data_IF_856642907599
#
_entry.id   IF_856642907599
#
_cell.length_a   1.000
_cell.length_b   1.000
_cell.length_c   1.000
_cell.angle_alpha   90.00
_cell.angle_beta   90.00
_cell.angle_gamma   90.00
#
_symmetry.space_group_name_H-M   'P 1'
#
loop_
_entity.id
_entity.type
_entity.pdbx_description
1 polymer ?
#
# COMPACT_ATOMS: atom_id res chain seq x y z
N UNK A 1 -1.34 -20.11 -6.59
CA UNK A 1 -0.61 -19.21 -6.39
C UNK A 1 -0.58 -18.39 -6.59
N UNK A 2 -0.30 -19.79 -6.52
CA UNK A 2 0.18 -18.87 -6.51
C UNK A 2 -0.73 -17.54 -6.94
N UNK A 3 -0.29 -18.69 -6.84
CA UNK A 3 -0.29 -17.95 -6.97
C UNK A 3 -0.90 -17.10 -7.46
N UNK A 4 -1.25 -17.83 -6.65
CA UNK A 4 -1.48 -17.25 -6.56
C UNK A 4 -1.40 -16.02 -7.20
N UNK A 5 -1.98 -16.46 -7.07
CA UNK A 5 -2.22 -16.07 -7.56
C UNK A 5 -2.60 -15.44 -7.78
N UNK A 6 -2.58 -16.14 -7.55
CA UNK A 6 -3.14 -15.52 -8.01
C UNK A 6 -3.84 -15.06 -8.09
N UNK A 7 -4.22 -15.72 -8.47
CA UNK A 7 -4.64 -15.09 -8.29
C UNK A 7 -4.74 -14.33 -9.16
N UNK A 8 -5.12 -14.76 -8.69
CA UNK A 8 -5.81 -14.36 -8.65
C UNK A 8 -6.17 -13.66 -9.41
N UNK A 9 -6.24 -14.06 -9.32
CA UNK A 9 -6.96 -13.59 -9.80
C UNK A 9 -7.56 -13.04 -9.79
N UNK A 10 -8.04 -13.01 -9.96
CA UNK A 10 -8.12 -13.00 -10.15
C UNK A 10 -9.34 -12.59 -10.29
N UNK A 11 -9.46 -12.66 -10.48
CA UNK A 11 -9.75 -12.63 -9.97
C UNK A 11 -11.10 -11.77 -10.46
N UNK A 12 -11.30 -12.47 -10.59
CA UNK A 12 -11.70 -11.85 -10.50
C UNK A 12 -12.46 -11.26 -9.87
N UNK A 13 -12.81 -11.83 -10.16
CA UNK A 13 -13.62 -11.54 -9.62
C UNK A 13 -13.55 -10.96 -9.46
N UNK A 14 -13.97 -11.33 -9.11
CA UNK A 14 -14.68 -11.19 -8.64
C UNK A 14 -14.69 -10.46 -7.97
N UNK A 15 -15.39 -10.89 -7.68
CA UNK A 15 -15.24 -11.16 -6.64
C UNK A 15 -15.49 -10.62 -6.31
N UNK A 16 -15.92 -10.68 -6.20
CA UNK A 16 -16.03 -10.51 -5.45
C UNK A 16 -15.90 -10.64 -5.00
N UNK A 17 -16.46 -10.43 -4.80
CA UNK A 17 -16.17 -10.66 -3.95
C UNK A 17 -16.52 -9.84 -3.74
N UNK A 18 -16.28 -10.49 -3.13
CA UNK A 18 -16.23 -10.66 -2.81
C UNK A 18 -15.99 -10.43 -2.26
N UNK A 19 -16.18 -10.54 -2.14
CA UNK A 19 -15.48 -11.40 -1.63
C UNK A 19 -15.14 -11.74 -1.73
N UNK A 20 -14.88 -12.46 -0.82
CA UNK A 20 -14.47 -12.61 -1.25
C UNK A 20 -14.54 -13.69 -1.01
N UNK A 21 -14.21 -13.52 -1.32
CA UNK A 21 -14.11 -14.25 -0.71
C UNK A 21 -12.80 -14.74 -0.35
N UNK A 22 -13.30 -15.73 0.69
CA UNK A 22 -11.87 -15.77 1.68
C UNK A 22 -11.18 -16.70 1.34
N UNK A 23 -11.65 -17.78 0.69
CA UNK A 23 -10.31 -18.80 0.17
C UNK A 23 -9.17 -18.11 -0.47
N UNK A 24 -8.99 -16.88 -0.55
CA UNK A 24 -8.19 -16.31 -1.35
C UNK A 24 -7.56 -15.11 -0.60
N UNK A 25 -7.66 -15.86 1.14
CA UNK A 25 -7.20 -14.77 2.39
C UNK A 25 -5.81 -15.57 2.03
N UNK A 26 -4.54 -14.69 1.84
CA UNK A 26 -3.32 -15.24 2.55
C UNK A 26 -2.66 -14.17 2.82
N UNK A 27 -3.16 -13.40 3.78
CA UNK A 27 -3.16 -12.27 5.19
C UNK A 27 -3.68 -12.15 5.90
N UNK A 28 -3.19 -11.74 6.99
CA UNK A 28 -4.15 -10.99 8.17
C UNK A 28 -4.00 -9.68 8.13
N UNK A 29 -4.54 -9.15 8.74
CA UNK A 29 -4.77 -7.59 8.97
C UNK A 29 -4.51 -7.45 10.73
N UNK A 30 -3.32 -6.86 10.69
CA UNK A 30 -3.03 -6.46 12.13
C UNK A 30 -2.26 -4.96 12.24
N UNK A 31 -2.50 -4.64 13.63
CA UNK A 31 -1.71 -3.25 13.97
C UNK A 31 -0.27 -3.02 13.19
N UNK A 32 -0.05 -1.84 13.07
CA UNK A 32 1.25 -1.96 12.19
C UNK A 32 1.47 -0.25 11.69
N UNK A 33 2.48 -0.37 11.24
CA UNK A 33 3.09 1.20 10.56
C UNK A 33 2.95 1.05 8.57
N UNK A 34 2.50 2.67 8.23
CA UNK A 34 2.76 2.51 6.64
C UNK A 34 3.60 3.43 6.72
N UNK A 35 4.10 3.97 5.89
CA UNK A 35 4.76 5.24 5.02
C UNK A 35 3.67 6.01 4.46
N UNK A 36 3.30 7.15 5.20
CA UNK A 36 2.42 8.11 4.24
C UNK A 36 3.48 9.22 3.26
N UNK A 37 3.05 8.67 1.79
CA UNK A 37 4.07 9.70 0.96
C UNK A 37 3.33 10.96 0.63
N UNK A 38 1.68 11.08 0.18
CA UNK A 38 0.89 11.89 -0.36
C UNK A 38 -0.44 11.93 0.84
N UNK A 39 -0.82 13.24 0.78
CA UNK A 39 -2.00 13.82 0.95
C UNK A 39 -2.90 14.85 0.86
N UNK A 40 -3.62 14.87 -0.24
CA UNK A 40 -4.14 16.55 -0.77
C UNK A 40 -5.81 15.68 -0.80
N UNK A 41 -6.94 17.05 -0.78
CA UNK A 41 -7.88 17.21 -1.59
C UNK A 41 -7.74 18.19 -2.83
N UNK A 42 -7.67 18.34 -3.28
CA UNK A 42 -7.74 19.02 -4.61
C UNK A 42 -8.65 17.71 -5.30
N UNK A 43 -9.83 18.12 -5.45
CA UNK A 43 -10.80 17.37 -6.47
C UNK A 43 -10.30 16.86 -8.08
N UNK A 44 -9.48 17.87 -8.33
CA UNK A 44 -9.06 17.39 -9.81
C UNK A 44 -8.14 16.57 -9.88
N UNK A 45 -7.10 16.64 -9.20
CA UNK A 45 -5.65 16.09 -9.42
C UNK A 45 -5.33 15.33 -8.09
N UNK A 46 -6.15 15.31 -7.33
CA UNK A 46 -5.04 14.90 -6.20
C UNK A 46 -5.24 12.70 -6.59
N UNK A 47 -6.48 12.62 -7.09
CA UNK A 47 -6.31 11.07 -7.32
C UNK A 47 -5.26 10.51 -8.38
N UNK A 48 -5.11 11.83 -9.12
CA UNK A 48 -4.04 11.34 -10.32
C UNK A 48 -2.58 11.53 -10.04
N UNK A 49 -2.67 12.43 -8.87
CA UNK A 49 -1.21 12.58 -8.09
C UNK A 49 -0.88 11.42 -7.55
N UNK A 50 -1.60 10.67 -6.39
CA UNK A 50 -1.43 9.60 -5.70
C UNK A 50 -1.17 8.51 -6.26
N UNK A 51 -1.71 8.21 -7.97
CA UNK A 51 -1.76 7.40 -8.43
C UNK A 51 -0.38 7.33 -9.49
N UNK A 52 -0.12 8.44 -9.74
CA UNK A 52 1.70 8.94 -10.11
C UNK A 52 2.72 8.39 -9.18
N UNK A 53 2.49 8.68 -8.32
CA UNK A 53 3.50 8.74 -7.09
C UNK A 53 3.27 7.34 -6.72
N UNK A 54 2.57 6.92 -6.85
CA UNK A 54 2.45 5.33 -6.44
C UNK A 54 3.19 4.46 -7.86
N UNK A 55 3.19 4.45 -8.81
CA UNK A 55 3.58 4.16 -9.71
C UNK A 55 5.15 4.85 -9.32
N UNK A 56 5.15 5.28 -9.33
CA UNK A 56 6.94 6.20 -9.31
C UNK A 56 7.49 4.75 -8.20
N UNK A 57 6.83 4.82 -7.08
CA UNK A 57 7.35 4.25 -5.83
C UNK A 57 7.60 2.64 -6.53
N UNK A 58 6.33 1.95 -7.02
CA UNK A 58 6.27 0.95 -7.43
C UNK A 58 7.56 0.19 -8.71
N UNK A 59 7.39 1.52 -9.18
CA UNK A 59 8.92 0.72 -10.16
C UNK A 59 10.29 1.02 -9.64
N UNK A 60 10.31 1.74 -8.80
CA UNK A 60 11.93 1.71 -7.87
C UNK A 60 11.69 0.42 -6.78
N UNK A 61 10.90 0.34 -6.50
CA UNK A 61 10.70 -1.01 -5.11
C UNK A 61 9.47 -2.00 -6.31
N UNK A 62 9.51 -2.92 -6.75
CA UNK A 62 8.44 -3.30 -7.03
C UNK A 62 8.09 -4.52 -5.79
N UNK A 63 9.01 -4.80 -5.24
CA UNK A 63 7.95 -5.49 -3.68
C UNK A 63 7.05 -4.55 -2.44
N UNK A 64 7.55 -3.30 -2.72
CA UNK A 64 6.82 -2.79 -1.54
C UNK A 64 5.17 -2.18 -1.70
N UNK A 65 4.10 -2.49 -1.04
CA UNK A 65 2.85 -2.22 -1.27
C UNK A 65 3.20 -0.90 -1.23
N UNK A 66 2.07 -0.57 -1.90
CA UNK A 66 1.53 0.49 -2.48
C UNK A 66 -0.18 0.89 -2.20
N UNK A 67 -0.36 1.77 -1.66
CA UNK A 67 -1.82 2.06 -1.55
C UNK A 67 -2.60 3.31 -1.69
N UNK A 68 -3.37 2.95 -2.38
CA UNK A 68 -4.25 4.41 -3.03
C UNK A 68 -5.62 4.19 -2.72
N UNK A 69 -5.94 5.43 -1.66
CA UNK A 69 -7.30 5.49 -0.91
C UNK A 69 -7.79 6.94 -0.71
N UNK A 70 -8.94 7.02 -0.64
CA UNK A 70 -9.64 7.84 -0.77
C UNK A 70 -10.84 7.98 0.47
N UNK A 71 -10.53 8.92 1.42
CA UNK A 71 -11.50 8.88 2.50
C UNK A 71 -11.68 10.84 2.49
N UNK A 72 -12.95 10.76 2.09
CA UNK A 72 -13.40 11.90 1.43
C UNK A 72 -12.63 12.96 2.50
N UNK A 73 -12.70 14.42 1.89
CA UNK A 73 -11.94 14.79 0.85
C UNK A 73 -10.74 14.52 0.07
N UNK A 74 -10.05 13.28 1.27
CA UNK A 74 -8.72 13.47 0.91
C UNK A 74 -8.33 12.35 0.22
N UNK A 75 -7.56 12.20 -0.71
CA UNK A 75 -6.78 11.11 -1.83
C UNK A 75 -5.21 10.86 -0.45
N UNK A 76 -5.10 9.52 -0.54
CA UNK A 76 -4.11 8.95 0.08
C UNK A 76 -3.11 8.20 -0.22
N UNK A 77 -1.75 8.23 -0.37
CA UNK A 77 -1.09 7.00 -0.81
C UNK A 77 -0.32 6.68 0.47
N UNK A 78 -0.31 5.54 0.60
CA UNK A 78 0.87 4.78 2.19
C UNK A 78 0.93 3.82 1.30
N UNK A 79 2.49 3.06 1.68
CA UNK A 79 3.26 2.07 0.95
C UNK A 79 3.50 1.40 2.70
N UNK A 80 4.24 0.49 1.80
CA UNK A 80 4.74 -0.59 3.06
C UNK A 80 3.54 -1.56 4.33
N UNK A 81 4.24 -2.44 4.74
CA UNK A 81 3.30 -3.22 5.50
C UNK A 81 4.92 -3.66 6.52
N UNK A 82 4.49 -2.69 7.67
CA UNK A 82 5.94 -2.71 8.65
C UNK A 82 5.07 -3.06 10.06
N UNK A 83 5.51 -3.83 10.37
CA UNK A 83 5.41 -4.92 12.14
C UNK A 83 6.04 -3.42 12.94
N UNK A 84 6.62 -2.93 13.01
CA UNK A 84 7.49 -1.81 14.10
C UNK A 84 7.73 -0.89 13.40
N UNK A 85 7.95 0.23 14.41
CA UNK A 85 8.50 1.41 13.69
C UNK A 85 9.74 1.70 13.39
N UNK A 86 10.69 1.00 13.61
CA UNK A 86 11.79 0.84 13.22
C UNK A 86 12.06 0.70 11.51
N UNK A 87 11.69 -0.67 11.16
CA UNK A 87 11.29 -0.85 10.20
C UNK A 87 10.89 0.06 9.00
N UNK A 88 9.40 0.55 9.42
CA UNK A 88 9.00 1.40 8.61
C UNK A 88 10.03 2.89 8.23
N UNK A 89 11.18 3.05 10.24
CA UNK A 89 11.82 4.35 9.62
C UNK A 89 13.18 4.26 8.85
N UNK A 90 13.28 2.82 8.59
CA UNK A 90 14.19 2.84 8.02
C UNK A 90 14.34 2.74 6.64
N UNK A 91 13.18 2.09 5.76
CA UNK A 91 12.53 2.54 4.67
C UNK A 91 12.00 3.87 4.10
N UNK A 92 11.68 4.60 5.16
CA UNK A 92 11.58 6.02 5.26
C UNK A 92 12.41 6.85 4.95
N UNK A 93 13.49 6.29 5.30
CA UNK A 93 14.67 7.09 4.80
C UNK A 93 15.62 6.75 3.72
N UNK A 94 15.29 5.62 3.05
CA UNK A 94 15.43 4.87 1.75
C UNK A 94 14.75 5.73 0.75
N UNK A 95 13.36 5.79 1.25
CA UNK A 95 12.41 6.68 0.12
C UNK A 95 12.67 7.87 0.22
N UNK A 96 13.15 8.55 0.76
CA UNK A 96 13.30 9.97 0.94
C UNK A 96 14.86 10.24 0.20
N UNK A 97 15.62 9.02 0.22
CA UNK A 97 16.78 9.60 -0.40
C UNK A 97 16.85 8.97 -1.78
N UNK A 98 15.74 8.62 -2.48
CA UNK A 98 14.93 7.67 -3.39
C UNK A 98 14.19 8.77 -4.54
N UNK A 99 13.58 9.82 -3.00
CA UNK A 99 13.07 10.94 -3.96
C UNK A 99 12.91 12.10 -3.03
N UNK A 100 13.74 12.68 -3.17
CA UNK A 100 13.50 13.69 -2.30
C UNK A 100 12.82 14.78 -3.08
N UNK A 101 11.65 14.53 -3.76
CA UNK A 101 10.83 15.66 -4.18
C UNK A 101 9.54 15.21 -3.26
N UNK A 102 9.61 14.07 -3.04
CA UNK A 102 8.27 13.51 -1.84
C UNK A 102 8.52 14.29 -0.45
N UNK A 103 8.59 15.45 -0.31
CA UNK A 103 8.74 15.68 0.97
C UNK A 103 7.49 15.76 2.25
N UNK A 104 6.36 14.70 1.63
CA UNK A 104 5.66 14.99 2.97
C UNK A 104 5.55 13.62 3.46
N UNK A 105 6.57 12.44 3.26
CA UNK A 105 6.42 11.42 3.62
C UNK A 105 6.65 10.84 5.39
N UNK A 106 5.86 10.35 5.83
CA UNK A 106 6.13 10.22 7.29
C UNK A 106 5.83 9.13 7.63
N UNK A 107 5.97 8.23 8.50
CA UNK A 107 5.77 6.89 9.05
C UNK A 107 4.13 7.53 9.77
N UNK A 108 3.42 6.75 9.83
CA UNK A 108 1.62 6.65 10.64
C UNK A 108 1.48 4.77 10.65
N UNK A 109 0.56 5.34 11.70
CA UNK A 109 -0.11 4.11 12.24
C UNK A 109 -1.06 4.00 11.43
N UNK A 110 -0.83 2.57 11.03
CA UNK A 110 -2.18 1.80 10.11
C UNK A 110 -2.40 0.34 10.65
N UNK A 111 -3.32 0.15 9.69
CA UNK A 111 -3.11 -1.47 9.77
C UNK A 111 -2.94 -2.15 8.53
N UNK A 112 -2.32 -3.12 9.01
CA UNK A 112 -1.39 -3.56 7.72
C UNK A 112 -1.98 -4.89 7.39
N UNK A 113 -1.38 -5.38 5.90
CA UNK A 113 -1.34 -7.03 5.83
C UNK A 113 -0.17 -7.68 5.36
N UNK A 114 0.05 -8.72 6.52
CA UNK A 114 0.82 -9.72 6.70
C UNK A 114 0.44 -11.00 6.07
N UNK A 115 1.42 -11.73 5.33
CA UNK A 115 1.05 -12.36 4.66
C UNK A 115 1.34 -13.97 5.22
N UNK A 116 -0.14 -14.70 5.55
CA UNK A 116 0.01 -15.44 6.01
C UNK A 116 0.69 -17.02 5.37
N UNK A 117 1.56 -17.53 6.23
CA UNK A 117 2.38 -18.64 6.01
C UNK A 117 1.54 -19.65 6.36
N UNK A 118 0.86 -20.75 5.25
CA UNK A 118 0.53 -22.10 5.03
C UNK A 118 1.36 -23.16 4.96
N UNK A 119 1.09 -24.32 6.01
CA UNK A 119 1.96 -25.38 5.74
C UNK A 119 1.32 -26.49 5.36
#
# INVERSE_FOLDING_TARGET
DARLTDRLARRTGNVALSGTSSRDMNYVTVRGYRIQVFSDNNQRRSKDEAYQKASMIKDADPELSTYVTFTSPFWRLRVGDFRSFEEANLKLIELKNTFPQFREMRVVKDMIRLTRIVE
#
